data_IF_737696493678
#
_entry.id   IF_737696493678
#
_cell.length_a   1.000
_cell.length_b   1.000
_cell.length_c   1.000
_cell.angle_alpha   90.00
_cell.angle_beta   90.00
_cell.angle_gamma   90.00
#
_symmetry.space_group_name_H-M   'P 1'
#
loop_
_entity.id
_entity.type
_entity.pdbx_description
1 polymer ?
#
# COMPACT_ATOMS: atom_id res chain seq x y z
N UNK A 1 15.45 -12.12 -30.62
CA UNK A 1 14.69 -11.21 -31.02
C UNK A 1 13.30 -11.63 -30.18
N UNK A 2 12.98 -12.66 -29.25
CA UNK A 2 11.66 -12.92 -29.23
C UNK A 2 11.70 -12.44 -27.68
N UNK A 3 12.92 -11.84 -26.76
CA UNK A 3 13.32 -12.01 -25.58
C UNK A 3 12.76 -10.19 -25.21
N UNK A 4 13.09 -9.50 -26.34
CA UNK A 4 12.71 -7.94 -25.69
C UNK A 4 11.46 -7.51 -26.20
N UNK A 5 10.14 -8.41 -26.88
CA UNK A 5 8.82 -8.15 -27.12
C UNK A 5 8.28 -8.28 -25.63
N UNK A 6 8.82 -9.57 -25.06
CA UNK A 6 8.20 -9.79 -23.64
C UNK A 6 7.90 -9.08 -22.43
N UNK A 7 9.31 -7.87 -22.56
CA UNK A 7 9.24 -7.18 -21.81
C UNK A 7 8.36 -5.95 -22.03
N UNK A 8 8.63 -5.54 -23.20
CA UNK A 8 7.71 -4.53 -23.81
C UNK A 8 6.16 -4.17 -23.67
N UNK A 9 6.16 -5.43 -23.02
CA UNK A 9 4.37 -5.25 -22.56
C UNK A 9 3.77 -5.23 -21.36
N UNK A 10 4.56 -5.75 -20.56
CA UNK A 10 4.57 -5.87 -18.99
C UNK A 10 4.61 -4.80 -18.45
N UNK A 11 5.14 -3.37 -18.50
CA UNK A 11 4.85 -1.89 -17.75
C UNK A 11 3.71 -1.36 -18.54
N UNK A 12 3.18 -1.56 -19.76
CA UNK A 12 2.13 -0.84 -20.35
C UNK A 12 0.88 -1.75 -20.25
N UNK A 13 1.08 -3.32 -19.59
CA UNK A 13 0.14 -4.17 -19.39
C UNK A 13 -0.16 -3.51 -17.85
N UNK A 14 0.53 -3.77 -17.13
CA UNK A 14 0.71 -3.10 -15.87
C UNK A 14 -0.20 -1.71 -15.78
N UNK A 15 0.60 -0.75 -16.10
CA UNK A 15 -0.25 0.62 -16.23
C UNK A 15 -1.16 0.97 -16.69
N UNK A 16 -1.90 -0.42 -17.88
CA UNK A 16 -3.08 -0.35 -18.04
C UNK A 16 -4.01 -0.93 -16.96
N UNK A 17 -3.64 -1.77 -16.14
CA UNK A 17 -4.17 -2.64 -14.96
C UNK A 17 -4.62 -1.68 -13.76
N UNK A 18 -3.43 -0.87 -13.59
CA UNK A 18 -3.91 0.16 -12.80
C UNK A 18 -4.72 1.10 -13.10
N UNK A 19 -5.08 1.32 -14.32
CA UNK A 19 -6.46 2.31 -14.77
C UNK A 19 -7.16 1.88 -14.85
N UNK A 20 -7.56 0.96 -14.96
CA UNK A 20 -8.80 -0.17 -14.98
C UNK A 20 -9.14 -0.22 -13.35
N UNK A 21 -8.03 -0.59 -12.42
CA UNK A 21 -8.45 -0.88 -11.47
C UNK A 21 -8.98 0.79 -10.65
N UNK A 22 -8.11 1.65 -11.00
CA UNK A 22 -8.29 3.23 -10.77
C UNK A 22 -10.20 3.32 -11.05
N UNK A 23 -10.53 2.78 -12.35
CA UNK A 23 -11.68 3.04 -13.04
C UNK A 23 -12.91 2.36 -12.09
N UNK A 24 -12.64 0.83 -11.22
CA UNK A 24 -13.47 0.43 -10.73
C UNK A 24 -13.43 0.89 -8.83
N UNK A 25 -12.32 1.32 -8.57
CA UNK A 25 -12.11 2.24 -7.09
C UNK A 25 -12.65 3.78 -7.08
N UNK A 26 -12.87 3.90 -8.49
CA UNK A 26 -13.10 4.95 -8.38
C UNK A 26 -14.78 5.47 -8.26
N UNK A 27 -15.59 4.56 -8.69
CA UNK A 27 -17.07 3.85 -8.66
C UNK A 27 -17.63 3.91 -7.56
N UNK A 28 -16.65 3.24 -6.44
CA UNK A 28 -17.11 2.92 -5.11
C UNK A 28 -16.74 4.19 -4.79
N UNK A 29 -16.29 4.92 -4.96
CA UNK A 29 -16.67 6.20 -4.37
C UNK A 29 -17.35 7.15 -4.33
N UNK A 30 -18.37 7.04 -5.73
CA UNK A 30 -19.35 8.01 -5.64
C UNK A 30 -20.51 7.35 -5.01
N UNK A 31 -20.59 5.87 -4.00
CA UNK A 31 -21.39 5.86 -3.11
C UNK A 31 -21.34 6.21 -1.60
N UNK A 32 -20.16 6.58 -1.31
CA UNK A 32 -19.41 7.35 -0.29
C UNK A 32 -19.87 8.63 0.41
N UNK A 33 -20.15 9.30 1.92
CA UNK A 33 -20.16 10.87 2.06
C UNK A 33 -19.14 11.76 1.67
N UNK A 34 -19.72 13.06 1.07
CA UNK A 34 -18.77 13.73 0.21
C UNK A 34 -17.11 13.61 0.60
N UNK A 35 -17.22 14.08 2.56
CA UNK A 35 -16.22 14.43 3.23
C UNK A 35 -14.87 12.89 3.52
N UNK A 36 -15.84 11.58 2.93
CA UNK A 36 -15.30 10.40 2.99
C UNK A 36 -14.71 10.26 1.69
N UNK A 37 -15.39 10.38 0.85
CA UNK A 37 -15.13 10.36 -0.62
C UNK A 37 -13.31 11.15 -0.75
N UNK A 38 -13.30 12.21 -0.26
CA UNK A 38 -12.03 13.60 -0.93
C UNK A 38 -10.71 12.65 -0.91
N UNK A 39 -10.67 11.38 0.46
CA UNK A 39 -9.18 11.28 0.17
C UNK A 39 -8.90 10.01 -0.73
N UNK A 40 -9.70 9.45 -0.94
CA UNK A 40 -9.59 8.00 -1.60
C UNK A 40 -9.66 8.90 -3.20
N UNK A 41 -10.46 9.83 -3.46
CA UNK A 41 -10.60 10.28 -4.68
C UNK A 41 -8.87 10.99 -5.12
N UNK A 42 -8.05 11.45 -4.15
CA UNK A 42 -6.84 12.01 -4.02
C UNK A 42 -5.84 10.69 -4.44
N UNK A 43 -6.04 9.97 -3.45
CA UNK A 43 -5.61 8.70 -3.84
C UNK A 43 -5.28 8.10 -5.33
N UNK A 44 -6.48 7.99 -5.76
CA UNK A 44 -7.09 7.29 -6.99
C UNK A 44 -6.61 8.35 -7.82
N UNK A 45 -6.75 9.61 -8.39
CA UNK A 45 -5.60 10.40 -8.87
C UNK A 45 -4.05 10.36 -9.41
N UNK A 46 -3.50 10.30 -8.02
CA UNK A 46 -2.33 10.31 -7.83
C UNK A 46 -1.89 9.01 -8.52
N UNK A 47 -2.43 7.95 -7.85
CA UNK A 47 -2.17 6.27 -9.29
C UNK A 47 -2.59 6.65 -10.46
N UNK A 48 -3.39 7.51 -10.82
CA UNK A 48 -3.77 7.16 -12.06
C UNK A 48 -2.81 8.13 -13.12
N UNK A 49 -2.05 9.21 -12.35
CA UNK A 49 -1.07 9.86 -12.90
C UNK A 49 0.38 8.94 -12.66
N UNK A 50 0.70 8.98 -11.82
CA UNK A 50 1.55 7.23 -11.71
C UNK A 50 1.33 6.53 -12.71
N UNK A 51 0.66 5.89 -13.11
CA UNK A 51 0.02 4.73 -14.24
C UNK A 51 0.62 5.44 -15.81
N UNK A 52 -0.41 6.56 -16.18
CA UNK A 52 -0.24 7.10 -16.90
C UNK A 52 1.84 7.37 -16.97
N UNK A 53 2.19 8.26 -16.18
CA UNK A 53 3.95 8.10 -15.63
C UNK A 53 4.42 6.98 -16.24
N UNK A 54 3.71 5.97 -16.23
CA UNK A 54 5.00 4.67 -16.22
C UNK A 54 4.47 4.35 -18.12
N UNK A 55 3.31 4.24 -18.60
CA UNK A 55 3.43 3.90 -19.65
C UNK A 55 4.20 5.03 -20.85
N UNK A 56 3.52 6.54 -20.50
CA UNK A 56 4.42 7.17 -21.17
C UNK A 56 5.83 7.09 -20.85
N UNK A 57 6.30 6.65 -20.23
CA UNK A 57 7.72 6.45 -20.03
C UNK A 57 8.32 5.29 -20.87
N UNK A 58 7.45 4.18 -20.63
CA UNK A 58 7.34 2.82 -21.78
C UNK A 58 7.72 3.45 -23.01
N UNK A 59 6.30 4.27 -23.54
CA UNK A 59 6.36 4.30 -24.88
C UNK A 59 7.72 5.07 -25.35
N UNK A 60 8.10 6.22 -24.42
CA UNK A 60 9.25 6.93 -24.91
C UNK A 60 10.74 6.72 -24.92
N UNK A 61 10.59 5.14 -24.17
CA UNK A 61 12.01 4.55 -24.04
C UNK A 61 11.99 3.44 -25.22
N UNK A 62 10.52 3.14 -25.92
CA UNK A 62 10.41 2.12 -26.98
C UNK A 62 11.25 3.35 -28.28
N UNK A 63 10.33 4.30 -28.43
CA UNK A 63 10.86 5.27 -29.21
C UNK A 63 12.26 5.65 -29.64
N UNK A 64 13.35 5.86 -28.15
CA UNK A 64 14.48 6.17 -28.17
C UNK A 64 15.18 5.43 -28.65
N UNK A 65 15.50 3.92 -29.38
CA UNK A 65 16.02 2.90 -29.21
C UNK A 65 16.87 2.77 -28.43
N UNK A 66 16.65 3.53 -27.30
CA UNK A 66 17.86 2.65 -26.32
C UNK A 66 17.36 1.48 -25.55
N UNK A 67 17.70 0.30 -26.22
CA UNK A 67 18.02 -0.39 -25.07
C UNK A 67 19.58 -0.29 -23.98
N UNK A 68 18.61 0.65 -23.34
CA UNK A 68 19.05 0.82 -21.91
C UNK A 68 18.74 -0.80 -20.91
N UNK A 69 19.29 -1.66 -21.56
CA UNK A 69 19.58 -2.91 -20.75
C UNK A 69 20.06 -2.32 -18.94
N UNK A 70 19.02 -1.70 -18.53
CA UNK A 70 19.34 -1.90 -17.25
C UNK A 70 18.53 -3.29 -16.51
N UNK A 71 19.56 -4.12 -16.08
CA UNK A 71 19.15 -5.25 -15.80
C UNK A 71 18.05 -5.34 -15.16
N UNK A 72 16.50 -5.40 -15.07
CA UNK A 72 15.77 -5.55 -14.31
C UNK A 72 15.76 -6.56 -13.78
N UNK A 73 16.29 -6.52 -12.29
CA UNK A 73 16.00 -7.46 -11.39
C UNK A 73 15.31 -7.84 -11.44
N UNK A 74 15.05 -8.95 -12.45
CA UNK A 74 13.82 -10.17 -12.25
C UNK A 74 13.55 -10.20 -10.83
N UNK A 75 12.35 -10.07 -10.49
CA UNK A 75 11.97 -9.84 -8.96
C UNK A 75 11.45 -11.50 -8.66
N UNK A 76 12.63 -12.11 -7.93
CA UNK A 76 12.09 -13.81 -7.75
C UNK A 76 10.80 -13.87 -7.19
N UNK A 77 10.69 -15.26 -7.72
CA UNK A 77 8.48 -15.29 -7.21
C UNK A 77 9.12 -14.84 -5.82
N UNK A 78 9.97 -15.54 -4.85
CA UNK A 78 10.28 -15.45 -3.42
C UNK A 78 10.27 -13.44 -3.04
N UNK A 79 10.49 -13.05 -3.71
CA UNK A 79 10.71 -11.40 -3.32
C UNK A 79 9.33 -11.08 -3.24
N UNK A 80 9.03 -11.44 -4.59
CA UNK A 80 7.24 -10.73 -4.96
C UNK A 80 6.08 -11.39 -3.79
N UNK A 81 6.36 -12.37 -3.04
CA UNK A 81 5.87 -12.65 -2.15
C UNK A 81 5.64 -12.29 -0.83
N UNK A 82 7.36 -11.97 -0.32
CA UNK A 82 7.72 -11.49 0.85
C UNK A 82 7.51 -9.38 0.71
N UNK A 83 7.26 -9.55 -0.44
CA UNK A 83 7.66 -7.49 -0.79
C UNK A 83 5.83 -7.04 -1.03
N UNK A 84 5.44 -7.73 -1.94
CA UNK A 84 3.91 -7.74 -2.36
C UNK A 84 2.55 -8.67 -1.31
N UNK A 85 2.83 -9.30 -2.11
CA UNK A 85 1.76 -10.84 -1.55
C UNK A 85 1.62 -10.66 0.12
N UNK A 86 2.46 -10.82 1.02
CA UNK A 86 1.96 -11.00 2.36
C UNK A 86 1.87 -9.79 2.90
N UNK A 87 2.35 -8.60 2.33
CA UNK A 87 2.00 -6.90 2.89
C UNK A 87 0.50 -7.12 2.45
N UNK A 88 0.20 -7.36 1.23
CA UNK A 88 -1.33 -7.19 0.67
C UNK A 88 -2.10 -8.32 1.74
N UNK A 89 -1.68 -9.14 1.47
CA UNK A 89 -2.52 -10.04 2.78
C UNK A 89 -2.96 -9.65 4.23
N UNK A 90 -1.88 -9.13 4.53
CA UNK A 90 -1.78 -8.45 6.30
C UNK A 90 -3.25 -7.00 5.94
N UNK A 91 -3.13 -6.04 5.05
CA UNK A 91 -3.74 -5.32 5.08
C UNK A 91 -5.09 -5.41 4.66
N UNK A 92 -5.52 -7.16 4.10
CA UNK A 92 -6.86 -7.19 3.92
C UNK A 92 -7.21 -7.79 5.05
N UNK A 93 -6.31 -8.47 5.98
CA UNK A 93 -6.56 -9.35 6.86
C UNK A 93 -6.92 -8.08 8.30
N UNK A 94 -6.22 -7.09 8.26
CA UNK A 94 -6.38 -6.25 9.46
C UNK A 94 -7.87 -5.49 8.92
N UNK A 95 -8.19 -5.19 7.26
CA UNK A 95 -9.14 -4.30 7.12
C UNK A 95 -10.47 -5.07 7.21
N UNK A 96 -10.45 -6.28 7.47
CA UNK A 96 -11.52 -7.47 7.97
C UNK A 96 -11.42 -7.49 9.87
N UNK A 97 -10.37 -7.37 10.03
CA UNK A 97 -10.50 -7.52 11.57
C UNK A 97 -10.85 -6.05 12.24
N UNK A 98 -10.91 -4.61 11.62
CA UNK A 98 -10.96 -3.44 11.97
C UNK A 98 -12.59 -3.46 12.04
N UNK A 99 -13.48 -4.40 11.37
CA UNK A 99 -14.99 -4.66 11.11
C UNK A 99 -15.39 -4.91 12.44
N UNK A 100 -14.98 -5.74 13.00
CA UNK A 100 -14.83 -6.23 15.10
C UNK A 100 -13.92 -5.79 15.67
N UNK A 101 -13.00 -4.90 15.37
CA UNK A 101 -12.25 -4.75 16.94
C UNK A 101 -12.05 -3.44 17.12
N UNK A 102 -12.66 -2.17 15.51
CA UNK A 102 -12.45 -1.16 15.50
C UNK A 102 -11.21 -0.27 14.78
N UNK A 103 -11.44 0.75 14.38
CA UNK A 103 -10.14 1.53 13.59
C UNK A 103 -9.03 1.31 14.09
N UNK A 104 -8.97 1.81 15.69
CA UNK A 104 -8.25 2.23 16.40
C UNK A 104 -7.06 1.07 16.82
N UNK A 105 -7.44 0.31 16.99
CA UNK A 105 -7.10 -0.66 17.43
C UNK A 105 -6.67 -1.51 16.47
N UNK A 106 -6.89 -1.69 15.40
CA UNK A 106 -6.96 -2.20 13.97
C UNK A 106 -5.64 -1.84 13.41
N UNK A 107 -5.48 0.03 13.81
CA UNK A 107 -4.19 0.44 12.84
C UNK A 107 -3.17 0.05 14.08
N UNK A 108 -3.90 -0.17 15.07
CA UNK A 108 -2.17 -0.16 16.32
C UNK A 108 -2.01 -1.63 15.62
N UNK A 109 -2.76 -2.79 15.81
CA UNK A 109 -2.28 -3.81 15.09
C UNK A 109 -1.57 -3.88 14.06
N UNK A 110 -2.40 -3.39 13.15
CA UNK A 110 -0.94 -2.95 11.85
C UNK A 110 -0.06 -2.44 11.73
N UNK A 111 0.63 -1.95 12.50
CA UNK A 111 1.99 -1.04 12.79
C UNK A 111 2.78 -1.82 13.62
N UNK A 112 2.42 -2.32 14.16
CA UNK A 112 2.91 -3.79 14.92
C UNK A 112 3.38 -5.15 14.04
N UNK A 113 2.38 -5.70 13.44
CA UNK A 113 2.83 -6.36 12.05
C UNK A 113 3.53 -5.47 10.99
N UNK A 114 3.65 -4.89 10.53
CA UNK A 114 4.59 -3.72 9.70
C UNK A 114 5.45 -3.48 10.12
N UNK A 115 5.96 -3.00 11.54
CA UNK A 115 6.70 -2.77 12.26
C UNK A 115 7.78 -4.39 12.14
N UNK A 116 6.94 -5.65 12.39
CA UNK A 116 7.55 -7.58 12.66
C UNK A 116 8.29 -7.62 10.96
N UNK A 117 7.16 -7.01 10.04
CA UNK A 117 7.57 -7.08 9.01
C UNK A 117 8.32 -6.70 8.22
N UNK A 118 9.06 -5.55 8.35
CA UNK A 118 10.24 -4.54 8.58
C UNK A 118 11.25 -5.06 9.02
N UNK A 119 11.25 -5.62 10.28
CA UNK A 119 12.58 -6.25 10.89
C UNK A 119 12.95 -7.06 10.12
N UNK A 120 11.72 -8.50 10.09
CA UNK A 120 12.10 -9.64 9.34
C UNK A 120 12.81 -9.45 7.42
N UNK A 121 12.15 -8.10 6.72
CA UNK A 121 12.57 -8.52 5.39
C UNK A 121 14.42 -7.40 5.55
N UNK A 122 14.48 -6.55 6.69
CA UNK A 122 15.97 -5.86 6.83
C UNK A 122 16.91 -6.66 7.51
N UNK A 123 16.58 -7.38 8.99
CA UNK A 123 17.23 -8.37 9.13
C UNK A 123 17.56 -9.89 9.25
N UNK A 124 16.49 -10.13 8.52
CA UNK A 124 16.39 -11.47 8.58
C UNK A 124 15.44 -12.42 9.65
N UNK A 125 15.72 -11.71 10.87
CA UNK A 125 15.18 -12.11 11.64
C UNK A 125 14.49 -10.94 12.20
N UNK A 126 13.21 -11.70 12.94
CA UNK A 126 12.74 -9.97 14.59
C UNK A 126 13.42 -10.93 15.70
N UNK A 127 13.97 -9.69 16.23
CA UNK A 127 14.37 -10.20 17.51
C UNK A 127 13.77 -9.68 18.71
N UNK A 128 13.41 -10.31 19.55
CA UNK A 128 12.43 -9.49 21.01
C UNK A 128 13.22 -9.50 22.01
N UNK A 129 14.04 -8.64 21.81
CA UNK A 129 14.94 -7.89 22.96
C UNK A 129 14.37 -7.04 23.49
N UNK A 130 14.47 -6.81 24.82
CA UNK A 130 13.89 -6.00 25.58
C UNK A 130 13.69 -4.29 25.00
N UNK A 131 14.53 -3.96 24.09
CA UNK A 131 14.66 -2.38 23.67
C UNK A 131 14.09 -2.49 22.56
N UNK A 132 14.14 -3.32 21.33
CA UNK A 132 13.46 -3.98 20.20
C UNK A 132 11.59 -3.58 20.49
N UNK A 133 11.17 -4.62 21.61
CA UNK A 133 9.91 -4.31 21.62
C UNK A 133 9.56 -2.74 22.49
N UNK A 134 10.64 -2.50 23.14
CA UNK A 134 10.08 -0.77 23.43
C UNK A 134 9.96 -0.07 22.61
N UNK A 135 10.80 -0.35 21.39
CA UNK A 135 10.94 0.99 20.55
C UNK A 135 9.47 0.53 19.65
N UNK A 136 9.43 -0.86 19.40
CA UNK A 136 8.12 -1.08 18.39
C UNK A 136 6.70 -0.74 19.41
N UNK A 137 6.56 -0.73 20.57
CA UNK A 137 5.33 -0.09 21.63
C UNK A 137 5.51 1.54 21.46
N UNK A 138 6.32 2.22 21.73
CA UNK A 138 6.52 3.62 21.68
C UNK A 138 6.60 3.80 20.13
N UNK A 139 6.97 3.14 19.08
CA UNK A 139 6.60 4.24 17.61
C UNK A 139 5.63 4.07 17.13
N UNK A 140 4.42 2.85 17.47
CA UNK A 140 3.29 2.37 17.13
C UNK A 140 2.38 3.18 18.04
N UNK A 141 2.87 3.12 19.13
CA UNK A 141 1.88 4.69 19.90
C UNK A 141 1.71 5.58 19.40
N UNK A 142 2.67 6.29 19.20
CA UNK A 142 3.23 7.40 18.23
C UNK A 142 2.28 7.81 17.03
N UNK A 143 2.58 6.77 16.14
CA UNK A 143 2.14 6.96 15.11
C UNK A 143 0.41 6.71 15.38
N UNK A 144 -0.14 6.05 15.91
CA UNK A 144 -1.31 5.96 16.59
C UNK A 144 -1.89 7.26 16.88
N UNK A 145 -1.15 7.70 17.60
CA UNK A 145 -1.53 8.74 18.77
C UNK A 145 -1.78 10.27 17.26
N UNK A 146 -0.58 10.32 16.13
CA UNK A 146 -0.67 11.32 15.17
C UNK A 146 -1.92 10.94 14.14
N UNK A 147 -2.19 9.70 14.13
CA UNK A 147 -3.50 9.15 13.48
C UNK A 147 -5.04 9.31 13.66
N UNK A 148 -4.97 9.23 15.23
CA UNK A 148 -6.01 9.94 16.11
C UNK A 148 -6.03 11.51 15.70
N UNK A 149 -4.95 12.13 16.12
CA UNK A 149 -5.30 13.56 15.74
C UNK A 149 -5.54 14.29 14.77
N UNK A 150 -5.16 13.16 13.77
CA UNK A 150 -5.45 13.91 11.59
C UNK A 150 -6.72 13.05 11.69
N UNK A 151 -7.37 12.32 11.97
CA UNK A 151 -8.96 11.73 11.76
C UNK A 151 -9.86 11.88 12.42
N UNK A 152 -9.64 11.82 14.06
CA UNK A 152 -10.48 12.46 14.31
C UNK A 152 -10.37 14.19 14.98
N UNK A 153 -9.59 14.32 15.09
CA UNK A 153 -9.16 16.02 15.56
C UNK A 153 -9.63 17.01 14.42
N UNK A 154 -8.62 16.52 12.70
CA UNK A 154 -8.42 17.62 11.98
C UNK A 154 -9.67 16.86 11.29
N UNK A 155 -9.49 15.80 10.94
CA UNK A 155 -10.65 15.72 9.66
C UNK A 155 -11.99 15.42 10.60
N UNK A 156 -12.33 14.76 11.73
CA UNK A 156 -13.63 14.76 12.34
C UNK A 156 -13.82 13.42 10.89
N UNK A 157 -13.72 12.63 10.87
CA UNK A 157 -13.65 11.70 9.99
C UNK A 157 -14.83 10.53 11.13
N UNK A 158 -16.07 9.58 10.72
CA UNK A 158 -16.60 8.72 11.07
C UNK A 158 -15.79 7.47 10.92
N UNK A 159 -15.52 6.93 11.76
CA UNK A 159 -14.20 5.95 12.23
C UNK A 159 -15.08 4.67 12.88
N UNK A 160 -15.23 3.51 11.78
CA UNK A 160 -15.57 2.45 12.41
C UNK A 160 -15.10 1.81 13.98
N UNK A 161 -16.47 1.74 14.64
CA UNK A 161 -16.41 1.90 16.17
C UNK A 161 -16.30 0.34 16.33
N UNK A 162 -15.94 -0.51 17.25
CA UNK A 162 -15.73 -1.63 17.61
C UNK A 162 -17.38 -1.77 18.77
N UNK A 163 -17.36 -3.21 19.30
CA UNK A 163 -18.34 -3.34 19.95
C UNK A 163 -18.16 -2.86 21.41
N UNK A 164 -16.69 -2.21 21.29
CA UNK A 164 -16.28 -2.14 22.89
C UNK A 164 -15.79 -0.71 22.93
N UNK A 165 -17.04 0.17 22.01
CA UNK A 165 -16.61 1.94 21.73
C UNK A 165 -15.14 2.60 20.97
N UNK A 166 -14.32 1.92 21.00
CA UNK A 166 -13.22 2.20 20.76
C UNK A 166 -12.92 1.71 18.70
#
# INVERSE_FOLDING_TARGET
MENEVRMKSKDVFFGIGIIVFVGIFYSQTVNLPPKAAEFPRVLLALMLIAAVGIIVRSLWRQKKGKAEEREEKSISFKEFVLIALIPSGILFAICALMTVIGFYLGCFLLFIVIYILQDVIIKGKFSLKRKDVITLLISTTAICVVFYVCFSVLLRLPVPIGPWGF
#
